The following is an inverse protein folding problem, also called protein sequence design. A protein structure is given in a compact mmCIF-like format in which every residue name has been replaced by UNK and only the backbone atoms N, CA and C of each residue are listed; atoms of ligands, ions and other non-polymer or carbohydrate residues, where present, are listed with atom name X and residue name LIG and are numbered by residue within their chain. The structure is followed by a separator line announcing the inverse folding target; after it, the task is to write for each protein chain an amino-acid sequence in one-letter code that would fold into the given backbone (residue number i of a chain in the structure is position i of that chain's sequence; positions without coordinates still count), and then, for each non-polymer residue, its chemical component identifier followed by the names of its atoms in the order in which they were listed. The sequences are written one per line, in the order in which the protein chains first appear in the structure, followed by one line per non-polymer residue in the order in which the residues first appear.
data_IF_197476234448
#
_entry.id   IF_197476234448
#
_cell.length_a   1.000
_cell.length_b   1.000
_cell.length_c   1.000
_cell.angle_alpha   90.00
_cell.angle_beta   90.00
_cell.angle_gamma   90.00
#
_symmetry.space_group_name_H-M   'P 1'
#
loop_
_entity.id
_entity.type
_entity.pdbx_description
1 polymer ?
#
# COMPACT_ATOMS: atom_id res chain seq x y z
N UNK A 1 -8.82 -11.00 -2.29
CA UNK A 1 -8.21 -10.76 -3.50
C UNK A 1 -8.01 -11.27 -4.64
N UNK A 2 -8.11 -10.49 -5.73
CA UNK A 2 -7.73 -10.95 -7.24
C UNK A 2 -5.84 -11.49 -7.58
N UNK A 3 -5.53 -12.56 -8.14
CA UNK A 3 -3.88 -12.21 -8.30
C UNK A 3 -3.49 -11.11 -8.57
N UNK A 4 -3.60 -10.07 -9.30
CA UNK A 4 -3.15 -8.88 -9.03
C UNK A 4 -3.04 -8.13 -8.30
N UNK A 5 -3.70 -7.84 -7.52
CA UNK A 5 -4.44 -7.31 -6.22
C UNK A 5 -3.04 -8.23 -5.05
N UNK A 6 -3.01 -9.59 -4.93
CA UNK A 6 -1.77 -10.13 -4.49
C UNK A 6 -0.62 -10.07 -4.90
N UNK A 7 -0.21 -9.64 -5.47
CA UNK A 7 1.14 -9.95 -5.76
C UNK A 7 1.51 -8.33 -5.19
N UNK A 8 1.07 -6.83 -5.55
CA UNK A 8 0.98 -5.67 -4.64
C UNK A 8 0.71 -6.05 -3.66
N UNK A 9 -0.08 -6.32 -3.17
CA UNK A 9 -0.04 -6.60 -1.44
C UNK A 9 0.97 -7.27 -1.28
N UNK A 10 1.85 -8.70 -1.28
CA UNK A 10 2.75 -9.12 -0.57
C UNK A 10 3.80 -8.53 -0.79
N UNK A 11 3.81 -7.75 -2.03
CA UNK A 11 4.96 -6.76 -2.11
C UNK A 11 4.93 -5.54 -0.60
N UNK A 12 4.03 -4.82 -0.62
CA UNK A 12 3.51 -4.03 0.37
C UNK A 12 3.88 -4.42 1.35
N UNK A 13 3.82 -5.68 2.38
CA UNK A 13 3.79 -6.38 3.53
C UNK A 13 5.04 -6.59 3.64
N UNK A 14 5.89 -6.92 2.61
CA UNK A 14 7.56 -7.32 2.42
C UNK A 14 8.53 -6.28 2.54
N UNK A 15 7.95 -4.64 2.00
CA UNK A 15 8.45 -3.40 1.97
C UNK A 15 8.25 -2.90 3.41
N UNK A 16 6.85 -3.48 4.45
CA UNK A 16 6.29 -2.75 5.53
C UNK A 16 7.19 -3.83 6.69
N UNK A 17 7.57 -5.16 6.40
CA UNK A 17 8.63 -5.39 7.32
C UNK A 17 10.23 -5.09 7.19
N UNK A 18 10.10 -5.18 5.87
CA UNK A 18 11.69 -4.81 5.71
C UNK A 18 12.19 -3.48 5.04
N UNK A 19 11.98 -2.23 5.46
CA UNK A 19 12.37 -1.56 4.97
C UNK A 19 13.42 -0.90 4.34
N UNK A 20 14.70 -1.07 4.95
CA UNK A 20 16.07 -1.68 4.21
C UNK A 20 16.34 -2.64 2.86
N UNK A 21 15.13 -3.33 2.44
CA UNK A 21 15.35 -4.17 1.45
C UNK A 21 14.99 -3.25 0.02
N UNK A 22 14.47 -2.18 -0.30
CA UNK A 22 14.80 -1.68 -1.37
C UNK A 22 15.77 -0.32 -1.49
N UNK A 23 16.00 0.38 -2.32
CA UNK A 23 17.02 1.60 -2.70
C UNK A 23 16.22 3.17 -2.92
N UNK A 24 16.67 4.01 -2.39
CA UNK A 24 15.79 5.30 -2.51
C UNK A 24 15.40 5.92 -3.90
N UNK A 25 15.51 5.23 -4.88
CA UNK A 25 14.73 5.26 -6.19
C UNK A 25 13.85 3.93 -5.80
N UNK A 26 13.72 3.35 -5.74
CA UNK A 26 12.01 2.21 -5.13
C UNK A 26 11.51 2.99 -4.44
N UNK A 27 12.21 3.52 -3.17
CA UNK A 27 11.22 4.37 -2.34
C UNK A 27 10.45 5.48 -3.09
N UNK A 28 11.15 6.31 -3.99
CA UNK A 28 10.67 7.12 -4.97
C UNK A 28 9.16 6.67 -5.94
N UNK A 29 9.39 5.45 -6.00
CA UNK A 29 8.63 4.78 -6.84
C UNK A 29 7.22 4.72 -6.03
N UNK A 30 7.22 3.81 -5.30
CA UNK A 30 6.13 3.56 -4.60
C UNK A 30 5.44 4.69 -3.92
N UNK A 31 6.36 5.58 -3.11
CA UNK A 31 5.93 7.23 -2.76
C UNK A 31 4.56 8.07 -4.25
N UNK A 32 5.52 7.65 -5.63
CA UNK A 32 4.56 7.94 -7.05
C UNK A 32 3.23 7.19 -6.97
N UNK A 33 3.27 5.73 -6.44
CA UNK A 33 2.27 4.85 -6.87
C UNK A 33 1.21 5.44 -5.61
N UNK A 34 1.76 5.57 -4.31
CA UNK A 34 0.72 5.79 -3.26
C UNK A 34 0.24 7.23 -3.32
N UNK A 35 0.56 8.22 -4.12
CA UNK A 35 0.24 9.40 -4.50
C UNK A 35 -0.89 9.66 -5.68
N UNK A 36 -0.98 8.30 -6.00
CA UNK A 36 -2.24 7.91 -7.27
C UNK A 36 -3.63 7.96 -6.19
N UNK A 37 -3.80 7.24 -4.76
CA UNK A 37 -4.79 7.50 -4.32
C UNK A 37 -5.02 9.21 -3.43
N UNK A 38 -6.06 9.04 -3.28
CA UNK A 38 -6.78 10.35 -2.06
C UNK A 38 -6.00 10.56 -0.84
N UNK A 39 -5.38 11.77 -0.29
CA UNK A 39 -4.35 11.65 0.81
C UNK A 39 -5.21 11.11 2.26
N UNK A 40 -6.31 10.47 2.59
CA UNK A 40 -6.58 9.55 2.99
C UNK A 40 -6.74 8.38 2.89
N UNK A 41 -6.64 7.93 1.79
CA UNK A 41 -6.51 6.31 1.84
C UNK A 41 -5.09 5.68 1.61
N UNK A 42 -4.20 7.62 0.91
CA UNK A 42 -2.78 7.41 1.24
C UNK A 42 -2.10 6.62 2.50
N UNK A 43 -2.79 7.81 3.15
CA UNK A 43 -2.34 7.81 4.79
C UNK A 43 -2.87 6.22 5.12
N UNK A 44 -3.90 5.90 4.98
CA UNK A 44 -4.54 4.83 5.93
C UNK A 44 -3.56 3.00 5.02
N UNK A 45 -3.25 3.09 3.94
CA UNK A 45 -2.54 2.44 3.18
C UNK A 45 -0.69 2.25 4.01
N UNK A 46 -0.63 3.51 4.23
CA UNK A 46 0.79 3.72 4.52
C UNK A 46 1.17 3.14 5.81
N UNK A 47 -0.57 3.64 7.19
CA UNK A 47 0.12 3.27 8.29
C UNK A 47 -0.51 1.66 8.30
N UNK A 48 -1.01 0.90 7.46
CA UNK A 48 -1.82 -0.07 7.41
C UNK A 48 -0.41 -1.32 7.26
N UNK A 49 0.47 -0.97 6.40
CA UNK A 49 1.58 -1.50 5.85
C UNK A 49 3.06 -1.30 6.59
N UNK A 50 2.80 -0.20 7.21
CA UNK A 50 4.00 0.51 8.02
C UNK A 50 5.21 1.11 7.26
N UNK A 51 4.84 1.79 5.98
CA UNK A 51 5.86 2.12 4.54
C UNK A 51 6.74 3.52 5.00
N UNK A 52 7.40 3.74 4.60
CA UNK A 52 8.17 4.86 4.77
C UNK A 52 9.04 5.06 6.12
N UNK A 53 9.09 4.25 7.10
CA UNK A 53 9.30 4.45 8.08
C UNK A 53 8.00 4.98 9.01
N UNK A 54 6.75 4.65 8.54
CA UNK A 54 5.51 5.50 9.18
C UNK A 54 5.22 4.23 10.42
N UNK A 55 4.91 4.43 11.62
CA UNK A 55 4.39 3.82 12.41
C UNK A 55 3.36 2.55 11.56
N UNK A 56 3.35 1.29 12.20
CA UNK A 56 2.31 0.05 11.62
C UNK A 56 1.09 0.47 12.75
N UNK A 57 -0.01 1.13 11.76
CA UNK A 57 -1.76 1.48 12.87
C UNK A 57 -2.62 -0.18 12.78
N UNK A 58 -2.94 -0.44 14.06
CA UNK A 58 -4.06 -1.63 13.39
C UNK A 58 -5.20 -1.08 12.32
N UNK A 59 -6.44 -2.20 12.13
CA UNK A 59 -7.12 -2.13 11.58
C UNK A 59 -8.30 -1.33 12.12
N UNK A 60 -8.02 -1.50 13.68
CA UNK A 60 -9.23 -0.76 14.49
C UNK A 60 -8.79 0.91 14.69
N UNK A 61 -7.73 1.01 14.83
CA UNK A 61 -6.76 1.70 14.76
C UNK A 61 -7.80 3.41 13.73
N UNK A 62 -7.21 2.83 12.64
CA UNK A 62 -7.17 3.18 11.36
C UNK A 62 -8.96 3.22 10.90
N UNK A 63 -9.97 2.59 11.27
CA UNK A 63 -11.39 2.62 11.34
C UNK A 63 -11.30 3.81 12.05
N UNK A 64 -11.64 3.51 13.42
CA UNK A 64 -11.73 5.01 13.87
C UNK A 64 -11.47 6.17 13.21
N UNK A 65 -9.93 6.04 12.85
CA UNK A 65 -9.31 7.88 12.55
C UNK A 65 -10.31 7.97 11.12
N UNK A 66 -11.02 7.35 10.35
CA UNK A 66 -11.81 7.38 8.94
C UNK A 66 -13.04 7.09 9.28
N UNK A 67 -13.68 7.09 10.59
CA UNK A 67 -14.92 7.02 11.55
C UNK A 67 -15.80 5.66 10.51
N UNK A 68 -15.09 5.17 9.97
CA UNK A 68 -15.72 3.64 9.50
C UNK A 68 -15.28 2.32 10.46
N UNK A 69 -16.23 1.28 10.26
CA UNK A 69 -16.01 0.23 10.60
C UNK A 69 -14.76 -0.82 9.87
N UNK A 70 -14.44 -1.63 10.86
CA UNK A 70 -13.47 -2.38 10.53
C UNK A 70 -13.32 -3.14 9.16
N UNK A 71 -14.47 -3.49 8.96
CA UNK A 71 -14.93 -4.70 7.40
C UNK A 71 -15.21 -3.50 6.22
N UNK A 72 -15.28 -2.08 6.57
CA UNK A 72 -15.53 -0.91 5.54
C UNK A 72 -14.12 -0.36 5.09
N UNK A 73 -13.45 -0.52 6.15
CA UNK A 73 -12.15 -0.29 6.13
C UNK A 73 -11.01 -0.95 5.33
N UNK A 74 -11.59 -2.28 5.92
CA UNK A 74 -10.69 -3.61 5.32
C UNK A 74 -11.48 -3.13 3.65
N UNK A 75 -12.26 -3.33 3.26
CA UNK A 75 -12.79 -3.30 2.03
C UNK A 75 -12.42 -2.12 1.19
N UNK A 76 -11.93 -0.89 2.05
CA UNK A 76 -11.65 0.32 1.37
C UNK A 76 -10.04 -0.09 0.82
N UNK A 77 -9.24 -0.62 1.63
CA UNK A 77 -7.87 -1.18 1.51
C UNK A 77 -8.10 -1.96 0.37
N UNK A 78 -8.60 -3.05 0.43
CA UNK A 78 -8.74 -3.88 -0.67
C UNK A 78 -8.56 -3.00 -2.00
N UNK A 79 -9.64 -2.39 -1.69
CA UNK A 79 -10.17 -1.31 -3.03
C UNK A 79 -8.88 -0.40 -3.58
N UNK A 80 -8.27 0.16 -2.88
CA UNK A 80 -6.98 0.82 -3.02
C UNK A 80 -5.90 0.12 -3.33
N UNK A 81 -5.84 -0.95 -2.69
CA UNK A 81 -4.52 -1.72 -3.63
C UNK A 81 -5.18 -2.16 -5.08
N UNK A 82 -6.22 -2.19 -5.18
CA UNK A 82 -6.75 -3.13 -6.28
C UNK A 82 -6.45 -2.09 -7.26
N UNK A 83 -7.18 -0.59 -7.63
CA UNK A 83 -7.15 0.57 -7.93
C UNK A 83 -5.69 0.46 -8.33
N UNK A 84 -4.02 0.34 -7.35
CA UNK A 84 -3.30 0.73 -7.68
C UNK A 84 -2.25 -0.36 -8.70
N UNK A 85 -2.82 -1.62 -8.14
CA UNK A 85 -2.37 -2.93 -8.71
C UNK A 85 -2.79 -2.89 -10.62
N UNK A 86 -3.92 -2.27 -10.55
CA UNK A 86 -3.73 -2.38 -12.44
C UNK A 86 -3.54 -0.72 -13.09
N UNK A 87 -2.56 -0.04 -12.42
CA UNK A 87 -1.83 1.49 -12.92
C UNK A 87 -0.59 0.74 -13.36
N UNK A 88 -0.10 1.59 -14.60
CA UNK A 88 0.79 1.44 -15.03
C UNK A 88 2.50 1.96 -14.32
N UNK A 89 2.19 2.63 -13.66
CA UNK A 89 3.37 2.83 -12.40
C UNK A 89 3.83 1.13 -11.26
N UNK A 90 2.17 0.53 -11.09
CA UNK A 90 2.79 -0.64 -10.57
C UNK A 90 3.27 -1.43 -11.83
N UNK A 91 2.80 -1.30 -12.63
CA UNK A 91 3.27 -2.41 -13.92
C UNK A 91 5.11 -2.24 -14.16
N UNK A 92 5.41 -0.99 -14.39
CA UNK A 92 7.04 -0.58 -13.94
C UNK A 92 7.75 -0.82 -13.24
N UNK A 93 6.95 -0.93 -11.66
CA UNK A 93 7.86 -1.57 -10.29
C UNK A 93 8.15 -3.32 -10.46
N UNK A 94 7.05 -3.45 -11.13
CA UNK A 94 7.29 -5.18 -11.39
C UNK A 94 8.19 -5.75 -12.19
N UNK A 95 8.35 -4.56 -13.53
CA UNK A 95 9.42 -4.81 -14.33
C UNK A 95 10.96 -4.80 -13.87
N UNK A 96 10.79 -3.84 -12.76
CA UNK A 96 12.25 -3.58 -12.64
C UNK A 96 12.66 -4.67 -11.01
N UNK A 97 11.50 -4.86 -10.52
CA UNK A 97 11.75 -6.05 -9.43
C UNK A 97 11.80 -7.17 -9.88
N UNK A 98 11.68 -7.39 -11.55
CA UNK A 98 11.65 -8.45 -12.23
C UNK A 98 10.57 -9.47 -11.33
N UNK A 99 9.37 -9.27 -10.89
CA UNK A 99 8.21 -10.35 -9.97
C UNK A 99 6.89 -9.68 -10.66
#
# INVERSE_FOLDING_TARGET
MDALTRSLHSFLVHIGLNPMSITPQMEHYLEHLLYLLPPEEEEAVTHYYGLFGSERKSLQEIASDLGLSQEDTMARLDQCVRRLAVTPEWQMIKQIQKI
#
